data_IF_084711569486
#
_entry.id   IF_084711569486
#
_cell.length_a   1.000
_cell.length_b   1.000
_cell.length_c   1.000
_cell.angle_alpha   90.00
_cell.angle_beta   90.00
_cell.angle_gamma   90.00
#
_symmetry.space_group_name_H-M   'P 1'
#
loop_
_entity.id
_entity.type
_entity.pdbx_description
1 polymer ?
#
# COMPACT_ATOMS: atom_id res chain seq x y z
N UNK A 1 24.86 -15.38 13.49
CA UNK A 1 23.12 -15.49 13.56
C UNK A 1 22.69 -14.53 14.24
N UNK A 2 21.69 -13.20 14.55
CA UNK A 2 21.06 -12.23 14.92
C UNK A 2 20.02 -13.20 15.88
N UNK A 3 20.25 -12.95 16.98
CA UNK A 3 18.90 -13.57 17.75
C UNK A 3 18.49 -12.14 18.85
N UNK A 4 17.23 -11.95 19.99
CA UNK A 4 17.05 -11.40 21.02
C UNK A 4 17.36 -12.41 21.84
N UNK A 5 17.89 -12.36 23.23
CA UNK A 5 18.01 -12.74 24.58
C UNK A 5 16.34 -13.28 24.69
N UNK A 6 16.03 -14.30 25.81
CA UNK A 6 14.73 -14.98 25.75
C UNK A 6 13.69 -13.64 26.72
N UNK A 7 14.76 -12.87 27.61
CA UNK A 7 13.66 -12.16 28.51
C UNK A 7 13.13 -10.96 27.37
N UNK A 8 13.63 -10.31 25.99
CA UNK A 8 13.75 -9.44 25.39
C UNK A 8 12.63 -10.38 24.60
N UNK A 9 13.01 -10.94 23.99
CA UNK A 9 11.96 -11.91 23.04
C UNK A 9 10.11 -12.06 23.73
N UNK A 10 10.17 -12.52 24.74
CA UNK A 10 8.96 -12.58 26.20
C UNK A 10 8.38 -11.32 25.64
N UNK A 11 9.02 -10.33 26.28
CA UNK A 11 8.53 -8.84 26.00
C UNK A 11 7.69 -8.72 24.85
N UNK A 12 8.19 -8.81 23.71
CA UNK A 12 8.51 -8.38 22.76
C UNK A 12 7.15 -9.27 21.82
N UNK A 13 7.49 -10.42 22.34
CA UNK A 13 6.04 -11.06 21.86
C UNK A 13 4.48 -10.65 22.44
N UNK A 14 5.09 -10.31 23.67
CA UNK A 14 3.67 -10.03 24.73
C UNK A 14 3.36 -8.31 23.76
N UNK A 15 4.49 -7.18 23.47
CA UNK A 15 3.57 -6.40 23.24
C UNK A 15 3.40 -6.46 21.45
N UNK A 16 3.48 -7.74 20.81
CA UNK A 16 3.26 -7.55 19.38
C UNK A 16 1.79 -8.18 19.24
N UNK A 17 1.56 -9.21 20.71
CA UNK A 17 -0.14 -9.74 20.85
C UNK A 17 -0.92 -8.74 20.81
N UNK A 18 -0.48 -7.98 21.64
CA UNK A 18 -1.33 -6.50 22.18
C UNK A 18 -1.54 -5.60 21.14
N UNK A 19 -0.96 -5.71 20.23
CA UNK A 19 -0.93 -4.64 19.29
C UNK A 19 -2.00 -5.03 18.17
N UNK A 20 -1.58 -5.95 17.96
CA UNK A 20 -2.95 -7.21 17.35
C UNK A 20 -3.86 -7.28 17.62
N UNK A 21 -4.45 -7.62 19.04
CA UNK A 21 -5.56 -7.64 19.92
C UNK A 21 -5.95 -6.29 19.69
N UNK A 22 -5.34 -5.03 20.04
CA UNK A 22 -6.25 -4.14 20.49
C UNK A 22 -5.86 -2.29 19.19
N UNK A 23 -4.63 -2.68 18.27
CA UNK A 23 -4.11 -1.48 17.62
C UNK A 23 -4.05 -1.87 16.43
N UNK A 24 -4.08 -2.89 16.04
CA UNK A 24 -3.88 -3.37 14.99
C UNK A 24 -5.79 -3.86 14.34
N UNK A 25 -6.52 -2.83 12.96
CA UNK A 25 -7.58 -3.22 12.33
C UNK A 25 -6.74 -3.71 11.42
N UNK A 26 -7.52 -5.08 11.36
CA UNK A 26 -7.02 -5.96 9.69
C UNK A 26 -7.96 -5.30 8.54
N UNK A 27 -7.09 -5.48 7.50
CA UNK A 27 -6.88 -4.76 6.08
C UNK A 27 -8.16 -4.68 5.65
N UNK A 28 -8.92 -5.97 5.74
CA UNK A 28 -9.90 -6.50 4.86
C UNK A 28 -11.20 -6.09 6.25
N UNK A 29 -11.29 -5.83 7.41
CA UNK A 29 -11.91 -4.90 8.23
C UNK A 29 -12.25 -3.66 8.33
N UNK A 30 -11.21 -3.01 8.10
CA UNK A 30 -11.45 -1.26 7.81
C UNK A 30 -11.95 -0.85 6.49
N UNK A 31 -12.90 0.32 6.57
CA UNK A 31 -12.89 0.99 5.46
C UNK A 31 -11.97 1.50 4.46
N UNK A 32 -11.19 2.20 5.45
CA UNK A 32 -9.87 2.49 4.66
C UNK A 32 -8.77 1.43 4.26
N UNK A 33 -8.74 0.27 5.16
CA UNK A 33 -7.89 -1.58 4.24
C UNK A 33 -8.62 -1.61 2.79
N UNK A 34 -9.98 -1.51 2.71
CA UNK A 34 -10.49 -2.12 1.86
C UNK A 34 -10.61 -1.03 0.87
N UNK A 35 -10.58 0.34 0.79
CA UNK A 35 -10.43 1.20 0.26
C UNK A 35 -8.65 1.19 -0.63
N UNK A 36 -7.96 1.50 0.09
CA UNK A 36 -6.11 1.16 -0.30
C UNK A 36 -5.80 -0.12 -1.15
N UNK A 37 -6.81 -1.90 -1.12
CA UNK A 37 -6.84 -3.06 -1.65
C UNK A 37 -7.45 -2.15 -3.17
N UNK A 38 -8.73 -1.60 -3.22
CA UNK A 38 -9.23 -1.25 -4.08
C UNK A 38 -8.63 -0.20 -5.36
N UNK A 39 -7.68 0.65 -4.62
CA UNK A 39 -6.71 2.07 -5.19
C UNK A 39 -5.22 0.95 -6.12
N UNK A 40 -4.43 -0.07 -5.33
CA UNK A 40 -3.46 -0.78 -5.80
C UNK A 40 -3.91 -1.91 -6.92
N UNK A 41 -5.37 -2.28 -6.68
CA UNK A 41 -5.84 -3.55 -7.76
C UNK A 41 -6.29 -2.32 -9.02
N UNK A 42 -6.57 -1.08 -8.44
CA UNK A 42 -6.77 -0.18 -9.86
C UNK A 42 -5.31 0.21 -10.69
N UNK A 43 -4.80 0.77 -9.85
CA UNK A 43 -3.35 1.47 -10.09
C UNK A 43 -2.38 0.01 -10.75
N UNK A 44 -2.76 -1.02 -10.66
CA UNK A 44 -2.15 -2.45 -11.24
C UNK A 44 -2.23 -2.89 -12.46
N UNK A 45 -3.99 -2.68 -12.44
CA UNK A 45 -4.64 -3.21 -13.90
C UNK A 45 -4.38 -1.56 -14.90
N UNK A 46 -4.43 -0.54 -14.55
CA UNK A 46 -4.14 0.30 -15.55
C UNK A 46 -2.75 0.41 -16.20
N UNK A 47 -1.66 0.28 -14.99
CA UNK A 47 0.31 0.28 -15.63
C UNK A 47 0.02 -0.93 -16.34
N UNK A 48 -0.54 -2.17 -16.02
CA UNK A 48 -0.62 -3.29 -17.05
C UNK A 48 -1.09 -3.16 -18.28
N UNK A 49 -1.97 -2.47 -18.21
CA UNK A 49 -2.31 -2.45 -19.79
C UNK A 49 -1.85 -0.80 -20.28
N UNK A 50 -1.41 -0.06 -19.87
CA UNK A 50 -0.83 1.18 -20.48
C UNK A 50 0.87 1.54 -20.04
N UNK A 51 1.68 0.18 -20.82
CA UNK A 51 2.73 -0.04 -19.63
C UNK A 51 3.69 1.23 -20.23
N UNK A 52 3.31 1.90 -21.14
CA UNK A 52 3.67 3.23 -21.89
C UNK A 52 4.22 4.51 -20.80
N UNK A 53 3.35 3.90 -19.43
CA UNK A 53 2.94 5.65 -18.55
C UNK A 53 3.67 5.48 -17.91
N UNK A 54 4.45 4.03 -17.29
CA UNK A 54 5.46 3.69 -16.46
C UNK A 54 6.96 4.48 -17.13
N UNK A 55 7.40 5.55 -16.30
CA UNK A 55 8.87 6.11 -16.48
C UNK A 55 9.82 4.84 -16.98
N UNK A 56 10.48 5.13 -17.81
CA UNK A 56 11.35 3.81 -18.97
C UNK A 56 12.96 3.48 -17.65
N UNK A 57 13.02 4.71 -16.94
CA UNK A 57 14.22 3.93 -15.96
C UNK A 57 13.67 2.68 -14.81
N UNK A 58 11.89 2.18 -14.85
CA UNK A 58 11.30 1.24 -13.76
C UNK A 58 11.10 -0.30 -15.38
N UNK A 59 11.32 -0.16 -16.07
CA UNK A 59 11.55 -0.58 -17.54
C UNK A 59 12.96 -1.51 -17.50
N UNK A 60 14.33 -0.57 -17.51
CA UNK A 60 15.65 -0.82 -17.54
C UNK A 60 15.92 -1.90 -16.04
N UNK A 61 15.35 -1.15 -14.89
CA UNK A 61 15.81 -1.62 -14.18
C UNK A 61 14.97 -3.24 -13.26
N UNK A 62 14.20 -3.78 -14.01
CA UNK A 62 12.87 -4.57 -13.48
C UNK A 62 13.37 -5.60 -14.40
N UNK A 63 12.75 -6.74 -13.64
CA UNK A 63 12.86 -8.29 -14.03
C UNK A 63 12.30 -8.76 -15.17
N UNK A 64 10.53 -8.27 -15.33
CA UNK A 64 10.01 -8.12 -16.11
C UNK A 64 9.33 -6.76 -16.67
N UNK A 65 8.17 -6.65 -17.82
CA UNK A 65 7.48 -5.68 -17.70
C UNK A 65 6.38 -5.48 -16.60
N UNK A 66 5.82 -6.80 -16.01
CA UNK A 66 4.85 -7.24 -14.96
C UNK A 66 5.83 -6.51 -13.46
N UNK A 67 6.82 -7.06 -13.43
CA UNK A 67 7.92 -6.03 -12.28
C UNK A 67 7.92 -4.64 -12.18
N UNK A 68 8.01 -4.25 -13.81
CA UNK A 68 8.05 -2.62 -13.85
C UNK A 68 6.80 -1.86 -12.79
N UNK A 69 5.78 -2.28 -13.45
CA UNK A 69 4.37 -2.05 -12.90
C UNK A 69 4.23 -1.98 -11.30
N UNK A 70 4.54 -3.27 -10.43
CA UNK A 70 5.27 -3.83 -9.44
C UNK A 70 5.54 -2.33 -8.64
N UNK A 71 7.23 -2.38 -9.37
CA UNK A 71 8.09 -1.44 -8.77
C UNK A 71 7.91 -0.41 -8.75
N UNK A 72 7.23 0.31 -10.09
CA UNK A 72 6.41 1.72 -10.08
C UNK A 72 5.51 2.02 -8.96
N UNK A 73 4.72 0.88 -8.57
CA UNK A 73 3.42 0.95 -7.97
C UNK A 73 3.63 1.15 -6.55
N UNK A 74 5.20 0.15 -5.91
CA UNK A 74 5.54 0.16 -4.68
C UNK A 74 6.21 1.53 -4.49
N UNK A 75 6.81 1.85 -5.33
CA UNK A 75 7.60 3.30 -5.30
C UNK A 75 6.75 4.44 -4.46
N UNK A 76 5.50 4.36 -5.16
CA UNK A 76 4.08 5.76 -5.13
C UNK A 76 4.45 5.70 -3.38
N UNK A 77 4.35 7.27 -2.92
CA UNK A 77 3.72 7.42 -1.84
C UNK A 77 2.37 7.46 -1.75
N UNK A 78 1.47 7.15 -0.31
CA UNK A 78 0.26 7.04 -0.36
C UNK A 78 -0.48 8.16 -0.94
N UNK A 79 0.06 9.60 -0.79
CA UNK A 79 -0.35 10.96 -1.35
C UNK A 79 -0.68 10.89 -2.60
N UNK A 80 0.65 10.35 -3.49
CA UNK A 80 1.01 9.91 -4.73
C UNK A 80 -0.06 9.07 -5.78
N UNK A 81 -0.08 8.10 -4.81
CA UNK A 81 -1.47 6.99 -5.05
C UNK A 81 -2.62 7.17 -5.19
N UNK A 82 -3.09 7.70 -4.22
CA UNK A 82 -4.66 8.36 -4.03
C UNK A 82 -4.93 8.93 -5.08
N UNK A 83 -4.05 10.25 -5.28
CA UNK A 83 -4.32 11.16 -6.44
C UNK A 83 -4.34 11.04 -7.39
N UNK A 84 -3.69 9.79 -8.45
CA UNK A 84 -3.18 8.81 -9.37
C UNK A 84 -4.81 8.43 -9.63
N UNK A 85 -5.09 7.07 -8.66
CA UNK A 85 -5.63 6.86 -8.12
C UNK A 85 -7.53 7.36 -8.82
N UNK A 86 -7.76 8.64 -8.17
CA UNK A 86 -8.83 9.34 -8.12
C UNK A 86 -8.73 9.94 -9.38
N UNK A 87 -7.32 10.23 -10.46
CA UNK A 87 -7.80 11.00 -11.61
C UNK A 87 -8.09 9.89 -12.38
N UNK A 88 -7.69 8.57 -12.65
CA UNK A 88 -8.15 7.06 -13.15
C UNK A 88 -10.00 7.25 -13.05
N UNK A 89 -10.12 6.82 -11.66
CA UNK A 89 -11.33 6.56 -11.49
C UNK A 89 -11.90 7.53 -10.09
N UNK A 90 -12.32 9.08 -10.43
CA UNK A 90 -12.96 9.63 -9.43
C UNK A 90 -14.12 9.02 -8.57
N UNK A 91 -13.77 9.14 -7.34
CA UNK A 91 -14.68 8.68 -5.85
C UNK A 91 -14.14 7.53 -5.62
N UNK A 92 -12.92 6.97 -6.25
CA UNK A 92 -12.26 5.73 -5.31
C UNK A 92 -11.32 5.82 -4.28
N UNK A 93 -10.92 6.89 -3.96
CA UNK A 93 -10.44 7.58 -2.69
C UNK A 93 -11.44 8.43 -1.63
N UNK A 94 -12.52 8.49 -1.86
CA UNK A 94 -13.68 9.23 -0.86
C UNK A 94 -13.43 9.30 0.67
N UNK A 95 -13.22 7.65 0.96
CA UNK A 95 -12.62 7.42 2.33
C UNK A 95 -11.27 8.04 3.27
N UNK A 96 -10.80 8.34 2.25
CA UNK A 96 -9.36 9.04 2.44
C UNK A 96 -9.73 10.84 2.24
N UNK A 97 -9.63 11.22 1.29
CA UNK A 97 -10.51 12.32 1.10
C UNK A 97 -11.66 13.10 1.84
N UNK A 98 -12.47 12.62 2.48
CA UNK A 98 -13.61 12.94 3.29
C UNK A 98 -12.75 13.44 5.07
N UNK A 99 -11.39 12.33 5.42
CA UNK A 99 -10.79 12.87 6.37
C UNK A 99 -9.81 13.89 6.24
N UNK A 100 -9.76 14.49 5.34
CA UNK A 100 -9.03 15.71 5.16
C UNK A 100 -9.50 16.96 5.80
N UNK A 101 -10.91 16.79 6.23
CA UNK A 101 -11.70 18.01 6.90
C UNK A 101 -12.00 18.04 8.18
N UNK A 102 -11.37 16.72 8.75
CA UNK A 102 -12.05 16.35 10.12
C UNK A 102 -10.74 16.70 11.52
N UNK A 103 -9.86 17.44 10.50
CA UNK A 103 -8.58 18.10 11.44
C UNK A 103 -8.71 19.78 11.79
#
# INVERSE_FOLDING_TARGET
MITMGDTVRSAFNTLREFMFQRVYIPEDRGLQGRTARKIIRLLYRHYDVNRDEIPSDYNVRSKSEDAAAVDFISGMTDHYAIRTAEAIRPGIAAPFTEQRFAL
#
